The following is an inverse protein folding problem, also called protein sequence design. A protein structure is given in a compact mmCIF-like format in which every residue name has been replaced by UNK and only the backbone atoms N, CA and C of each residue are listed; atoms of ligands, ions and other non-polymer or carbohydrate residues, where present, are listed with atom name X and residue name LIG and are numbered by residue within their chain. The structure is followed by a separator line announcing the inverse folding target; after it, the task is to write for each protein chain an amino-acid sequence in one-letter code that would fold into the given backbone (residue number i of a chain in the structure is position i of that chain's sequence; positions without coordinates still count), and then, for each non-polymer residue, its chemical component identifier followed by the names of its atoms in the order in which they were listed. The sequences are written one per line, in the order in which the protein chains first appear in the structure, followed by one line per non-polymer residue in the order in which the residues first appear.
data_IF_049999292484
#
_entry.id   IF_049999292484
#
_cell.length_a   1.000
_cell.length_b   1.000
_cell.length_c   1.000
_cell.angle_alpha   90.00
_cell.angle_beta   90.00
_cell.angle_gamma   90.00
#
_symmetry.space_group_name_H-M   'P 1'
#
loop_
_entity.id
_entity.type
_entity.pdbx_description
1 polymer ?
#
# COMPACT_ATOMS: atom_id res chain seq x y z
N UNK A 1 -22.24 -6.45 15.41
CA UNK A 1 -21.34 -7.51 14.62
C UNK A 1 -20.36 -7.16 13.59
N UNK A 2 -19.52 -7.72 13.35
CA UNK A 2 -18.15 -7.17 12.70
C UNK A 2 -18.41 -7.87 11.38
N UNK A 3 -18.40 -7.97 10.57
CA UNK A 3 -18.12 -8.38 9.12
C UNK A 3 -16.88 -9.77 9.40
N UNK A 4 -17.25 -10.49 9.31
CA UNK A 4 -16.00 -11.07 9.15
C UNK A 4 -15.07 -11.58 7.53
N UNK A 5 -13.54 -11.52 7.71
CA UNK A 5 -12.76 -11.19 6.57
C UNK A 5 -12.71 -13.26 5.92
N UNK A 6 -12.81 -12.61 4.53
CA UNK A 6 -12.78 -13.49 3.91
C UNK A 6 -11.31 -14.05 3.80
N UNK A 7 -10.78 -14.96 4.27
CA UNK A 7 -9.25 -15.77 3.27
C UNK A 7 -9.36 -16.58 2.78
N UNK A 8 -10.01 -16.69 1.53
CA UNK A 8 -10.26 -17.27 0.58
C UNK A 8 -9.21 -17.51 -0.80
N UNK A 9 -7.91 -17.88 -0.60
CA UNK A 9 -7.20 -18.27 -2.05
C UNK A 9 -7.68 -18.86 -3.23
N UNK A 10 -8.66 -19.63 -3.78
CA UNK A 10 -9.22 -20.31 -4.33
C UNK A 10 -10.66 -20.12 -4.41
N UNK A 11 -11.05 -20.06 -5.69
CA UNK A 11 -12.43 -19.49 -6.07
C UNK A 11 -12.91 -20.79 -7.47
N UNK A 12 -14.02 -21.19 -7.21
CA UNK A 12 -15.03 -22.36 -8.01
C UNK A 12 -15.34 -20.91 -9.12
N UNK A 13 -14.72 -20.97 -10.64
CA UNK A 13 -16.09 -20.39 -11.46
C UNK A 13 -17.15 -20.92 -11.74
N UNK A 14 -18.71 -20.93 -11.39
CA UNK A 14 -20.03 -20.86 -12.00
C UNK A 14 -20.41 -20.24 -12.89
N UNK A 15 -19.91 -18.83 -13.34
CA UNK A 15 -20.10 -18.45 -14.22
C UNK A 15 -19.01 -17.35 -15.17
N UNK A 16 -19.45 -17.32 -16.73
CA UNK A 16 -18.62 -16.26 -17.57
C UNK A 16 -19.37 -16.02 -18.44
N UNK A 17 -18.93 -14.56 -18.49
CA UNK A 17 -19.56 -13.77 -19.64
C UNK A 17 -18.55 -12.83 -19.98
N UNK A 18 -18.05 -13.20 -21.26
CA UNK A 18 -17.44 -12.20 -22.57
C UNK A 18 -18.23 -10.49 -22.48
N UNK A 19 -17.39 -9.91 -21.93
CA UNK A 19 -17.59 -8.52 -22.81
C UNK A 19 -16.81 -7.77 -23.56
N UNK A 20 -17.28 -7.27 -24.29
CA UNK A 20 -17.00 -6.57 -25.89
C UNK A 20 -17.54 -5.02 -25.78
N UNK A 21 -16.47 -4.43 -25.74
CA UNK A 21 -16.39 -3.13 -25.61
C UNK A 21 -16.24 -2.62 -26.86
N UNK A 22 -16.96 -2.15 -27.82
CA UNK A 22 -17.11 -1.00 -28.68
C UNK A 22 -16.35 0.09 -28.57
N UNK A 23 -15.50 0.59 -28.31
CA UNK A 23 -14.75 2.38 -28.45
C UNK A 23 -13.29 1.70 -29.13
N UNK A 24 -13.51 2.95 -29.82
CA UNK A 24 -12.63 3.60 -31.18
C UNK A 24 -11.02 3.78 -30.80
N UNK A 25 -11.02 3.90 -29.72
CA UNK A 25 -9.70 4.50 -28.81
C UNK A 25 -8.98 2.91 -28.34
N UNK A 26 -10.04 2.08 -27.95
CA UNK A 26 -9.38 0.73 -27.65
C UNK A 26 -9.91 -0.51 -28.35
N UNK A 27 -9.89 -0.89 -29.42
CA UNK A 27 -9.67 -1.99 -30.65
C UNK A 27 -9.64 -3.54 -29.42
N UNK A 28 -10.60 -4.04 -29.67
CA UNK A 28 -10.49 -5.34 -29.24
C UNK A 28 -9.74 -5.95 -28.29
N UNK A 29 -9.60 -5.38 -26.31
CA UNK A 29 -9.71 -6.04 -25.57
C UNK A 29 -10.92 -7.02 -24.85
N UNK A 30 -11.28 -7.74 -25.63
CA UNK A 30 -12.51 -8.72 -24.69
C UNK A 30 -12.20 -8.73 -23.39
N UNK A 31 -13.12 -8.28 -22.25
CA UNK A 31 -12.54 -8.96 -21.33
C UNK A 31 -13.46 -9.99 -20.67
N UNK A 32 -13.27 -10.98 -19.64
CA UNK A 32 -14.34 -11.62 -19.10
C UNK A 32 -14.53 -11.20 -17.45
N UNK A 33 -15.75 -11.84 -17.22
CA UNK A 33 -16.09 -11.46 -16.07
C UNK A 33 -17.08 -12.25 -15.84
N UNK A 34 -16.28 -13.33 -14.51
CA UNK A 34 -16.21 -14.07 -14.01
C UNK A 34 -17.52 -14.09 -12.88
N UNK A 35 -18.29 -15.37 -12.43
CA UNK A 35 -18.77 -15.23 -11.31
C UNK A 35 -18.19 -16.29 -10.42
N UNK A 36 -17.12 -16.17 -9.33
CA UNK A 36 -16.37 -16.94 -8.59
C UNK A 36 -17.64 -17.16 -7.29
N UNK A 37 -17.50 -18.48 -6.77
CA UNK A 37 -18.18 -19.42 -5.53
C UNK A 37 -16.63 -19.51 -4.87
N UNK A 38 -16.66 -19.72 -3.55
CA UNK A 38 -15.95 -19.91 -2.65
C UNK A 38 -16.38 -21.37 -2.20
N UNK A 39 -15.67 -21.71 -0.78
CA UNK A 39 -16.15 -23.42 -0.62
C UNK A 39 -17.21 -23.18 0.75
N UNK A 40 -17.48 -21.34 1.16
CA UNK A 40 -18.67 -21.16 1.84
C UNK A 40 -19.90 -20.87 1.11
N UNK A 41 -19.60 -20.78 0.10
CA UNK A 41 -21.17 -20.50 -0.90
C UNK A 41 -21.12 -19.14 -1.30
N UNK A 42 -20.05 -18.10 -0.90
CA UNK A 42 -20.20 -17.03 -1.36
C UNK A 42 -19.73 -16.20 -2.35
N UNK A 43 -20.17 -15.75 -3.35
CA UNK A 43 -20.30 -15.72 -4.51
C UNK A 43 -20.14 -13.77 -5.03
N UNK A 44 -18.99 -13.50 -5.42
CA UNK A 44 -18.40 -12.37 -6.42
C UNK A 44 -18.46 -12.22 -7.91
N UNK A 45 -18.28 -11.40 -8.12
CA UNK A 45 -18.11 -10.96 -9.78
C UNK A 45 -16.82 -10.42 -10.34
N UNK A 46 -15.58 -11.24 -10.64
CA UNK A 46 -14.29 -10.85 -10.91
C UNK A 46 -13.78 -10.41 -12.65
N UNK A 47 -13.33 -9.09 -12.72
CA UNK A 47 -12.69 -8.94 -14.38
C UNK A 47 -11.62 -9.96 -14.71
N UNK A 48 -11.69 -10.63 -16.05
CA UNK A 48 -10.21 -11.13 -16.10
C UNK A 48 -9.70 -11.21 -17.75
N UNK A 49 -8.62 -10.88 -17.74
CA UNK A 49 -8.47 -10.67 -19.18
C UNK A 49 -7.94 -12.49 -19.48
N UNK A 50 -7.90 -13.48 -19.53
CA UNK A 50 -8.08 -14.54 -19.40
C UNK A 50 -9.33 -15.43 -19.20
N UNK A 51 -10.00 -16.26 -20.27
CA UNK A 51 -10.58 -16.54 -20.82
C UNK A 51 -10.94 -18.06 -19.42
N UNK A 52 -11.88 -18.17 -19.13
CA UNK A 52 -11.96 -19.23 -18.53
C UNK A 52 -13.34 -20.09 -18.30
N UNK A 53 -13.50 -21.21 -17.92
CA UNK A 53 -14.57 -22.07 -18.03
C UNK A 53 -15.41 -22.37 -16.85
N UNK A 54 -16.74 -22.75 -17.31
CA UNK A 54 -17.16 -23.19 -15.77
C UNK A 54 -16.38 -24.25 -15.58
N UNK A 55 -16.84 -24.51 -14.06
CA UNK A 55 -15.91 -25.97 -13.37
C UNK A 55 -14.39 -25.14 -13.07
N UNK A 56 -13.91 -24.60 -13.71
CA UNK A 56 -12.44 -24.20 -13.55
C UNK A 56 -12.11 -23.26 -12.01
N UNK A 57 -10.99 -24.00 -11.80
CA UNK A 57 -10.47 -23.20 -10.29
C UNK A 57 -9.72 -21.93 -10.91
N UNK A 58 -10.05 -20.74 -10.39
CA UNK A 58 -9.75 -19.69 -10.14
C UNK A 58 -8.87 -19.17 -8.78
N UNK A 59 -7.40 -18.79 -9.25
CA UNK A 59 -6.05 -18.87 -7.97
C UNK A 59 -6.04 -17.22 -7.71
N UNK A 60 -5.67 -16.51 -6.71
CA UNK A 60 -5.28 -15.39 -6.75
C UNK A 60 -4.14 -15.26 -6.83
N UNK A 61 -3.13 -15.50 -8.23
CA UNK A 61 -1.83 -15.50 -7.55
C UNK A 61 -1.28 -14.07 -7.31
N UNK A 62 -0.10 -14.20 -6.39
CA UNK A 62 1.13 -13.16 -6.09
C UNK A 62 2.15 -13.08 -7.37
N UNK A 63 2.99 -11.87 -7.75
CA UNK A 63 3.62 -11.69 -8.27
C UNK A 63 4.88 -11.03 -7.97
N UNK A 64 5.94 -11.42 -8.37
CA UNK A 64 7.30 -11.02 -7.64
C UNK A 64 7.88 -10.35 -9.13
N UNK A 65 7.35 -9.92 -10.14
CA UNK A 65 7.39 -9.20 -11.25
C UNK A 65 7.45 -7.77 -10.53
N UNK A 66 9.04 -7.19 -10.84
CA UNK A 66 8.84 -5.55 -10.60
C UNK A 66 8.53 -4.40 -11.20
N UNK A 67 7.66 -4.77 -12.15
CA UNK A 67 7.04 -4.08 -13.22
C UNK A 67 5.56 -4.38 -12.95
N UNK A 68 5.38 -5.34 -11.90
CA UNK A 68 3.74 -5.22 -11.96
C UNK A 68 3.49 -4.35 -11.18
N UNK A 69 1.60 -4.06 -11.24
CA UNK A 69 0.93 -3.44 -10.99
C UNK A 69 -0.32 -3.71 -9.72
N UNK A 70 -0.71 -3.45 -8.71
CA UNK A 70 -1.39 -4.19 -7.95
C UNK A 70 -2.53 -2.94 -7.66
N UNK A 71 -3.81 -2.68 -7.91
CA UNK A 71 -4.84 -2.07 -7.84
C UNK A 71 -5.98 -2.62 -7.05
N UNK A 72 -6.01 -2.01 -5.85
CA UNK A 72 -7.12 -2.08 -4.51
C UNK A 72 -8.20 -1.05 -4.12
N UNK A 73 -9.80 -1.15 -4.34
CA UNK A 73 -10.45 -0.17 -3.67
C UNK A 73 -10.95 -0.63 -2.18
N UNK A 74 -10.23 0.74 -1.65
CA UNK A 74 -11.09 1.07 -0.17
C UNK A 74 -12.64 0.96 -0.18
N UNK A 75 -12.65 -0.15 0.38
CA UNK A 75 -14.25 0.17 1.05
C UNK A 75 -14.74 0.44 1.99
N UNK A 76 -14.09 -0.08 3.06
CA UNK A 76 -14.80 0.32 4.52
C UNK A 76 -13.34 -0.03 5.36
N UNK A 77 -12.28 -0.76 4.98
CA UNK A 77 -11.22 -1.10 6.23
C UNK A 77 -9.67 -0.92 5.43
N UNK A 78 -9.22 0.15 5.49
CA UNK A 78 -7.41 0.57 4.97
C UNK A 78 -6.93 -0.48 4.94
N UNK A 79 -6.99 -1.49 5.97
CA UNK A 79 -5.93 -2.02 6.19
C UNK A 79 -6.38 -3.47 5.49
N UNK A 80 -7.10 -3.82 5.15
CA UNK A 80 -7.61 -4.67 4.27
C UNK A 80 -7.09 -4.80 2.84
N UNK A 81 -7.01 -3.31 2.66
CA UNK A 81 -6.35 -2.88 1.31
C UNK A 81 -5.23 -3.00 1.17
N UNK A 82 -4.69 -2.36 2.40
CA UNK A 82 -2.75 -2.69 2.51
C UNK A 82 -2.72 -4.34 1.99
N UNK A 83 -3.15 -5.11 2.73
CA UNK A 83 -3.12 -5.82 2.84
C UNK A 83 -3.21 -7.16 1.66
N UNK A 84 -4.14 -6.92 0.87
CA UNK A 84 -4.43 -7.45 -0.27
C UNK A 84 -3.73 -6.67 -1.48
N UNK A 85 -2.97 -5.71 -1.55
CA UNK A 85 -2.15 -5.16 -2.21
C UNK A 85 -0.79 -5.63 -2.12
N UNK A 86 -0.52 -5.93 -0.90
CA UNK A 86 0.75 -6.11 -0.97
C UNK A 86 1.05 -7.83 -1.45
N UNK A 87 0.06 -8.08 -0.83
CA UNK A 87 0.03 -9.68 -0.81
C UNK A 87 -0.47 -9.93 -2.80
N UNK A 88 -0.77 -9.01 -3.16
CA UNK A 88 -1.05 -9.62 -4.86
C UNK A 88 0.40 -9.27 -4.84
N UNK A 89 1.55 -8.12 -4.62
CA UNK A 89 2.61 -8.09 -5.25
C UNK A 89 3.79 -8.90 -4.58
N UNK A 90 3.25 -10.04 -4.19
CA UNK A 90 4.17 -11.27 -3.58
C UNK A 90 4.81 -10.69 -2.23
N UNK A 91 3.93 -10.04 -0.99
CA UNK A 91 3.89 -9.65 0.16
C UNK A 91 5.63 -8.73 0.35
N UNK A 92 5.79 -8.64 1.84
CA UNK A 92 6.74 -8.00 2.36
C UNK A 92 7.56 -9.48 3.16
N UNK A 93 8.96 -9.64 3.22
CA UNK A 93 9.78 -10.10 3.98
C UNK A 93 10.29 -9.53 4.81
N UNK A 94 9.47 -9.32 6.56
CA UNK A 94 9.72 -8.60 7.38
C UNK A 94 10.23 -9.76 8.75
N UNK A 95 11.13 -9.03 9.37
CA UNK A 95 11.92 -9.77 10.53
C UNK A 95 11.97 -8.87 11.69
N UNK A 96 11.92 -9.24 12.80
CA UNK A 96 11.72 -8.02 14.45
C UNK A 96 13.44 -7.28 13.84
N UNK A 97 14.49 -7.36 13.03
CA UNK A 97 15.37 -6.94 12.98
C UNK A 97 15.38 -5.87 11.78
N UNK A 98 14.21 -5.90 11.24
CA UNK A 98 14.33 -5.02 9.70
C UNK A 98 14.26 -4.01 9.83
N UNK A 99 14.98 -2.68 9.80
CA UNK A 99 14.85 -1.37 10.54
C UNK A 99 14.02 -0.82 8.72
N UNK A 100 12.59 -0.40 9.17
CA UNK A 100 12.06 0.20 8.23
C UNK A 100 11.96 1.15 8.37
N UNK A 101 11.90 2.33 7.09
CA UNK A 101 11.65 3.75 6.75
C UNK A 101 10.32 4.18 6.52
N UNK A 102 9.37 4.48 6.93
CA UNK A 102 8.23 5.12 6.14
C UNK A 102 8.39 6.98 5.99
N UNK A 103 8.15 7.09 4.63
CA UNK A 103 7.97 7.91 4.26
C UNK A 103 6.97 9.17 3.46
N UNK A 104 6.15 9.41 4.22
CA UNK A 104 4.56 9.99 4.67
C UNK A 104 4.83 11.11 3.50
N UNK A 105 3.78 11.09 2.29
CA UNK A 105 3.42 12.71 1.94
C UNK A 105 3.54 13.88 2.86
N UNK A 106 4.09 14.77 3.17
CA UNK A 106 3.59 15.70 4.35
C UNK A 106 4.08 17.18 4.10
N UNK A 107 3.58 18.20 2.98
CA UNK A 107 3.52 19.25 2.31
C UNK A 107 3.56 20.43 2.88
N UNK A 108 2.45 20.73 3.71
CA UNK A 108 1.72 21.89 4.29
C UNK A 108 0.85 21.62 5.43
N UNK A 109 0.52 22.53 6.58
CA UNK A 109 0.06 21.87 8.18
C UNK A 109 -1.54 22.16 7.03
N UNK A 110 -2.24 21.16 6.94
CA UNK A 110 -3.41 21.09 6.35
C UNK A 110 -4.10 19.45 7.20
N UNK A 111 -5.44 19.84 7.20
CA UNK A 111 -6.08 18.65 8.18
C UNK A 111 -6.79 17.63 6.98
N UNK A 112 -6.52 16.71 7.90
CA UNK A 112 -6.84 15.32 6.58
C UNK A 112 -7.57 15.24 5.56
N UNK A 113 -8.67 16.12 6.16
CA UNK A 113 -9.67 15.82 5.21
C UNK A 113 -9.92 16.94 4.24
N UNK A 114 -8.61 17.69 3.98
CA UNK A 114 -8.20 18.48 2.49
C UNK A 114 -7.26 17.58 1.72
N UNK A 115 -7.11 16.33 2.04
CA UNK A 115 -6.58 15.65 1.72
C UNK A 115 -5.11 15.75 0.98
N UNK A 116 -4.14 16.80 1.66
CA UNK A 116 -2.96 17.44 0.97
C UNK A 116 -1.79 16.63 1.65
N UNK A 117 -2.08 15.86 2.62
CA UNK A 117 -0.86 14.95 3.46
C UNK A 117 -1.09 13.92 3.16
N UNK A 118 -0.62 12.54 3.78
CA UNK A 118 -0.88 11.45 3.56
C UNK A 118 -1.93 11.27 5.23
N UNK A 119 -3.30 10.54 4.50
CA UNK A 119 -3.73 10.36 5.67
C UNK A 119 -3.46 9.69 6.94
N UNK A 120 -4.19 10.07 8.03
CA UNK A 120 -3.42 9.43 9.36
C UNK A 120 -3.67 8.11 9.08
N UNK A 121 -5.15 8.07 8.94
CA UNK A 121 -5.52 6.22 8.86
C UNK A 121 -4.83 5.10 8.05
N UNK A 122 -4.25 5.71 6.93
CA UNK A 122 -3.17 4.86 6.29
C UNK A 122 -1.81 4.77 6.76
N UNK A 123 -1.15 6.07 7.70
CA UNK A 123 0.11 5.93 8.05
C UNK A 123 -0.66 4.16 9.12
N UNK A 124 -1.59 4.93 10.21
CA UNK A 124 -1.77 3.98 11.08
C UNK A 124 -1.89 2.40 11.07
N UNK A 125 -2.98 2.05 9.83
CA UNK A 125 -3.34 1.12 8.99
C UNK A 125 -1.82 0.54 8.71
N UNK A 126 -1.29 0.88 8.35
CA UNK A 126 0.00 0.70 7.94
C UNK A 126 1.36 0.42 8.51
N UNK A 127 1.11 0.80 9.58
CA UNK A 127 2.10 0.47 11.13
C UNK A 127 1.74 -0.70 11.65
N UNK A 128 0.34 -1.01 11.85
CA UNK A 128 -0.44 -2.00 12.06
C UNK A 128 -0.20 -3.24 11.42
N UNK A 129 -0.22 -3.21 10.04
CA UNK A 129 0.25 -4.09 8.85
C UNK A 129 1.50 -4.95 9.35
N UNK A 130 2.37 -3.67 9.08
CA UNK A 130 4.22 -4.10 9.41
C UNK A 130 4.41 -4.69 10.67
N UNK A 131 3.92 -4.01 11.95
CA UNK A 131 3.88 -5.20 13.00
C UNK A 131 3.21 -6.34 13.38
N UNK A 132 2.33 -6.47 12.47
CA UNK A 132 1.29 -7.62 11.84
C UNK A 132 2.18 -8.74 11.61
N UNK A 133 2.91 -8.32 10.40
CA UNK A 133 3.68 -9.46 9.42
C UNK A 133 5.31 -10.06 10.33
N UNK A 134 5.40 -9.22 11.71
CA UNK A 134 6.74 -9.59 11.88
C UNK A 134 7.72 -8.08 12.32
N UNK A 135 7.36 -7.17 11.86
CA UNK A 135 8.51 -5.52 12.46
C UNK A 135 8.37 -5.47 13.58
N UNK A 136 9.36 -5.64 14.52
CA UNK A 136 9.10 -4.69 15.66
C UNK A 136 8.93 -3.05 15.79
N UNK A 137 7.47 -2.24 16.68
CA UNK A 137 7.75 -1.09 16.56
C UNK A 137 8.87 0.12 16.24
N UNK A 138 10.02 -0.26 17.52
CA UNK A 138 10.87 -0.13 17.27
C UNK A 138 12.04 -0.31 16.15
N UNK A 139 11.75 -0.86 15.73
CA UNK A 139 12.35 -0.42 13.99
C UNK A 139 11.65 0.66 13.24
N UNK A 140 10.81 0.52 13.18
CA UNK A 140 9.99 1.51 12.36
C UNK A 140 10.37 3.37 12.54
N UNK A 141 11.00 3.50 11.62
CA UNK A 141 11.03 5.17 11.74
C UNK A 141 9.99 5.37 10.51
N UNK A 142 9.31 7.06 11.16
CA UNK A 142 8.48 7.66 10.17
C UNK A 142 9.41 9.16 10.11
N UNK A 143 9.52 9.15 8.57
CA UNK A 143 10.52 10.33 8.37
C UNK A 143 9.75 11.57 7.48
N UNK A 144 10.06 12.37 7.21
CA UNK A 144 9.80 13.77 6.08
C UNK A 144 10.48 14.95 6.68
N UNK A 145 11.21 15.25 5.21
CA UNK A 145 11.13 16.88 5.28
C UNK A 145 10.51 17.89 4.64
N UNK A 146 11.05 19.28 5.47
CA UNK A 146 10.10 20.19 4.69
C UNK A 146 11.24 21.17 3.59
N UNK A 147 10.25 21.76 2.81
CA UNK A 147 10.90 22.06 1.41
C UNK A 147 10.83 23.85 2.00
N UNK A 148 9.69 24.16 2.75
CA UNK A 148 9.93 25.92 2.80
C UNK A 148 10.22 26.12 4.13
N UNK A 149 9.77 27.38 4.33
CA UNK A 149 10.10 27.94 6.12
C UNK A 149 9.42 27.42 7.20
N UNK A 150 8.07 26.98 6.71
CA UNK A 150 7.47 25.41 7.98
C UNK A 150 7.93 24.49 8.23
N UNK A 151 8.16 24.77 9.37
CA UNK A 151 8.76 23.76 10.66
C UNK A 151 7.90 21.96 9.67
N UNK A 152 8.59 21.10 9.99
CA UNK A 152 7.55 19.73 9.74
C UNK A 152 6.83 19.58 10.81
N UNK A 153 7.10 19.82 11.78
CA UNK A 153 6.47 19.35 13.32
C UNK A 153 4.94 20.04 13.43
N UNK A 154 5.11 21.55 12.72
CA UNK A 154 3.92 22.08 12.25
C UNK A 154 2.77 21.23 11.17
N UNK A 155 3.38 21.03 10.42
CA UNK A 155 2.62 20.18 9.34
C UNK A 155 2.47 18.85 9.52
N UNK A 156 3.02 18.00 10.75
CA UNK A 156 2.84 16.19 11.19
C UNK A 156 1.64 16.77 12.41
N UNK A 157 1.51 17.97 13.16
CA UNK A 157 0.90 18.13 14.18
C UNK A 157 -0.56 18.31 13.62
N UNK A 158 -0.54 19.53 12.47
CA UNK A 158 -2.20 19.75 11.70
C UNK A 158 -2.41 18.34 10.43
N UNK A 159 -1.76 17.25 10.60
CA UNK A 159 -2.07 16.47 9.35
C UNK A 159 -2.96 14.90 10.25
N UNK A 160 -2.31 15.29 11.69
CA UNK A 160 -2.49 14.37 12.98
C UNK A 160 -1.57 12.99 12.77
N UNK A 161 -0.14 13.22 12.17
CA UNK A 161 0.24 12.27 11.38
C UNK A 161 1.22 12.23 12.89
N UNK A 162 1.14 13.17 13.70
CA UNK A 162 2.50 13.81 15.04
C UNK A 162 1.53 12.42 15.63
N UNK A 163 0.38 12.60 15.91
CA UNK A 163 -0.54 11.95 17.09
C UNK A 163 -0.40 10.20 16.72
N UNK A 164 -0.35 10.09 15.75
CA UNK A 164 -0.43 8.36 14.87
C UNK A 164 0.81 8.13 15.42
N UNK A 165 2.36 8.65 15.10
CA UNK A 165 3.68 8.06 15.55
C UNK A 165 3.80 8.13 16.88
N UNK A 166 3.18 9.11 18.00
CA UNK A 166 3.46 9.51 19.51
C UNK A 166 2.40 8.09 19.71
N UNK A 167 0.98 7.96 19.67
CA UNK A 167 -0.16 6.55 19.97
C UNK A 167 1.13 5.12 19.52
N UNK A 168 2.10 4.89 18.67
CA UNK A 168 2.92 4.36 18.65
C UNK A 168 3.97 3.70 19.14
N UNK A 169 4.59 5.10 20.25
CA UNK A 169 5.65 5.39 20.61
C UNK A 169 6.80 5.81 19.57
N UNK A 170 6.73 6.12 18.56
CA UNK A 170 7.63 6.26 17.01
C UNK A 170 7.55 7.52 17.24
N UNK A 171 8.81 8.17 17.59
CA UNK A 171 9.77 9.49 17.03
C UNK A 171 9.34 9.74 15.76
N UNK A 172 8.68 11.06 15.23
CA UNK A 172 9.24 11.70 14.00
C UNK A 172 10.12 12.18 13.77
N UNK A 173 10.64 11.69 12.41
CA UNK A 173 12.30 12.23 12.41
C UNK A 173 12.32 13.38 11.00
N UNK A 174 12.70 14.66 11.28
CA UNK A 174 13.46 15.59 10.50
C UNK A 174 14.07 15.40 9.69
N UNK A 175 14.42 15.10 8.41
CA UNK A 175 15.35 14.63 7.77
C UNK A 175 16.25 16.27 7.34
N UNK A 176 15.92 17.22 7.78
CA UNK A 176 16.19 17.98 7.44
C UNK A 176 17.32 18.82 8.31
N UNK A 177 17.26 18.08 9.65
CA UNK A 177 18.11 17.82 10.72
C UNK A 177 19.11 17.24 11.08
N UNK A 178 19.39 16.06 10.00
CA UNK A 178 20.50 15.15 9.57
C UNK A 178 21.21 15.47 8.67
N UNK A 179 22.39 14.39 8.68
CA UNK A 179 23.80 14.62 7.47
C UNK A 179 22.95 14.17 6.06
N UNK A 180 23.78 14.26 5.39
CA UNK A 180 23.64 13.60 3.43
C UNK A 180 24.45 13.69 3.22
N UNK A 181 24.38 12.56 2.32
CA UNK A 181 25.74 11.97 1.61
C UNK A 181 25.39 12.30 0.34
N UNK A 182 26.30 12.69 -0.67
CA UNK A 182 26.35 13.61 -1.93
C UNK A 182 26.73 12.07 -2.78
N UNK A 183 25.72 11.53 -3.66
CA UNK A 183 26.09 10.92 -4.68
C UNK A 183 26.15 11.38 -6.12
N UNK A 184 26.60 10.69 -6.72
CA UNK A 184 26.88 11.31 -8.54
C UNK A 184 26.86 9.81 -9.07
N UNK A 185 25.58 9.86 -10.07
CA UNK A 185 25.06 9.09 -10.71
C UNK A 185 24.29 9.55 -12.08
N UNK A 186 25.05 8.94 -12.94
CA UNK A 186 24.56 9.37 -14.51
C UNK A 186 24.89 11.21 -14.93
N UNK A 187 26.41 11.27 -14.22
CA UNK A 187 25.99 12.91 -14.39
C UNK A 187 25.62 13.46 -13.38
N UNK A 188 24.45 13.49 -13.05
CA UNK A 188 23.78 14.26 -11.32
C UNK A 188 24.72 13.95 -9.88
N UNK A 189 24.39 15.13 -9.46
CA UNK A 189 25.01 15.13 -8.21
C UNK A 189 24.05 15.46 -7.40
N UNK A 190 23.68 14.83 -6.58
CA UNK A 190 22.15 14.86 -5.24
C UNK A 190 23.15 14.49 -4.18
N UNK A 191 22.28 15.11 -3.21
CA UNK A 191 22.20 14.66 -1.37
C UNK A 191 20.79 13.98 -1.42
N UNK A 192 21.59 12.55 -0.48
CA UNK A 192 20.26 11.93 0.10
C UNK A 192 20.44 11.80 2.12
N UNK A 193 19.49 11.81 2.55
CA UNK A 193 19.66 11.74 3.86
C UNK A 193 20.64 10.31 4.09
N UNK A 194 21.47 10.41 5.20
CA UNK A 194 22.15 9.20 5.61
C UNK A 194 21.16 8.01 5.98
N UNK A 195 19.87 8.71 6.52
CA UNK A 195 19.10 7.32 7.12
C UNK A 195 17.97 6.49 6.22
N UNK A 196 18.17 6.84 4.92
CA UNK A 196 17.98 6.18 3.67
C UNK A 196 18.60 4.71 3.85
N UNK A 197 20.27 5.10 3.97
CA UNK A 197 21.43 3.83 3.87
C UNK A 197 21.49 3.21 4.95
N UNK A 198 20.72 3.42 6.49
CA UNK A 198 20.94 2.79 7.57
C UNK A 198 19.40 1.91 8.08
N UNK A 199 18.72 2.07 6.75
CA UNK A 199 17.35 1.07 6.86
C UNK A 199 17.36 -0.17 5.72
N UNK A 200 16.54 -1.15 5.37
CA UNK A 200 16.37 -2.25 4.89
C UNK A 200 15.40 -2.25 3.99
#
# INVERSE_FOLDING_TARGET
MGLERLLTKTAKVIGVSKVNIPTLLHPKVPYFVLVLEDKEGNRWAQKSFKEYKIGDEFEFKSTQDKNAVAIWRIKYDVLEAIEKVIELLGGLEINPQTKILILPTLISPKHPYFAVNTNPKFLESLINYLVKIGGDIKSIKVAAQSFDEIPIEASAQKSQLLDVCLHHQIAPLDLAKGNFVKKTQNNFTFEISEEVFNTD
#
